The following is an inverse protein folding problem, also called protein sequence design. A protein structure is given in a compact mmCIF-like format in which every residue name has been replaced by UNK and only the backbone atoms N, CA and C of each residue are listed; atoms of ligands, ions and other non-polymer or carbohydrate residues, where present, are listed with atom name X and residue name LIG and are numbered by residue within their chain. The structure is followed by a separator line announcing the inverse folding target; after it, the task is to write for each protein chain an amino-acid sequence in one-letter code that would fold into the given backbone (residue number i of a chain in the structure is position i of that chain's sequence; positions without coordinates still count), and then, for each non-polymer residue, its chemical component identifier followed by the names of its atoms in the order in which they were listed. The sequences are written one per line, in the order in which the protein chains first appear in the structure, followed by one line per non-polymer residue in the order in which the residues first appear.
data_IF_203737784825
#
_entry.id   IF_203737784825
#
_cell.length_a   1.000
_cell.length_b   1.000
_cell.length_c   1.000
_cell.angle_alpha   90.00
_cell.angle_beta   90.00
_cell.angle_gamma   90.00
#
_symmetry.space_group_name_H-M   'P 1'
#
loop_
_entity.id
_entity.type
_entity.pdbx_description
1 polymer ?
#
# COMPACT_ATOMS: atom_id res chain seq x y z
N UNK A 1 4.50 -4.54 15.76
CA UNK A 1 3.59 -4.26 14.96
C UNK A 1 2.64 -5.65 14.84
N UNK A 2 1.49 -5.48 14.62
CA UNK A 2 0.86 -6.31 14.58
C UNK A 2 0.57 -6.87 13.05
N UNK A 3 0.20 -8.33 12.71
CA UNK A 3 0.63 -8.95 11.24
C UNK A 3 -0.78 -8.22 10.40
N UNK A 4 -1.16 -6.92 10.09
CA UNK A 4 -2.43 -6.89 9.93
C UNK A 4 -2.36 -7.11 8.29
N UNK A 5 -2.98 -7.46 7.19
CA UNK A 5 -3.59 -7.97 5.64
C UNK A 5 -3.67 -6.44 5.18
N UNK A 6 -2.88 -5.58 4.80
CA UNK A 6 -2.85 -4.13 4.06
C UNK A 6 -3.56 -4.08 2.35
N UNK A 7 -4.50 -3.58 2.22
CA UNK A 7 -4.98 -3.60 0.94
C UNK A 7 -4.33 -2.35 0.12
N UNK A 8 -3.27 -2.25 -0.25
CA UNK A 8 -2.70 -1.12 -1.00
C UNK A 8 -2.69 -0.86 -2.18
N UNK A 9 -3.06 0.47 -2.57
CA UNK A 9 -3.89 1.02 -4.00
C UNK A 9 -2.77 2.24 -4.49
N UNK A 10 -2.35 2.30 -5.42
CA UNK A 10 -1.54 3.30 -6.20
C UNK A 10 -2.86 4.19 -6.15
N UNK A 11 -2.44 5.75 -5.69
CA UNK A 11 -3.20 6.89 -6.03
C UNK A 11 -3.69 7.19 -7.24
N UNK A 12 -3.33 6.88 -8.21
CA UNK A 12 -3.37 7.08 -9.63
C UNK A 12 -4.30 6.18 -10.15
N UNK A 13 -4.11 4.87 -9.65
CA UNK A 13 -5.13 3.86 -9.86
C UNK A 13 -6.48 4.30 -9.35
N UNK A 14 -6.40 4.66 -8.16
CA UNK A 14 -7.40 4.90 -7.53
C UNK A 14 -7.89 6.35 -8.01
N UNK A 15 -7.74 7.34 -8.70
CA UNK A 15 -8.30 8.14 -9.38
C UNK A 15 -8.96 7.88 -10.65
N UNK A 16 -7.96 6.57 -11.32
CA UNK A 16 -8.94 6.39 -12.73
C UNK A 16 -10.05 5.17 -12.16
N UNK A 17 -9.96 4.74 -11.15
CA UNK A 17 -11.21 3.87 -10.75
C UNK A 17 -12.75 4.99 -10.50
N UNK A 18 -12.14 6.05 -9.77
CA UNK A 18 -12.77 7.16 -9.80
C UNK A 18 -13.79 7.88 -10.97
N UNK A 19 -12.93 7.52 -12.12
CA UNK A 19 -13.68 8.32 -12.89
C UNK A 19 -14.04 7.31 -13.74
N UNK A 20 -13.44 5.62 -13.91
CA UNK A 20 -14.14 4.69 -14.64
C UNK A 20 -15.60 4.27 -14.02
N UNK A 21 -16.41 4.48 -12.70
CA UNK A 21 -17.19 4.19 -12.09
C UNK A 21 -18.01 5.56 -12.61
N UNK A 22 -17.42 6.82 -12.54
CA UNK A 22 -18.29 7.80 -12.97
C UNK A 22 -18.77 7.92 -14.48
N UNK A 23 -18.11 7.31 -15.12
CA UNK A 23 -18.59 7.61 -16.66
C UNK A 23 -19.00 5.98 -17.17
N UNK A 24 -19.47 5.00 -16.49
CA UNK A 24 -19.36 3.94 -16.94
C UNK A 24 -21.70 4.38 -16.51
N UNK A 25 -22.52 4.42 -16.97
CA UNK A 25 -24.03 4.47 -16.91
C UNK A 25 -24.62 3.13 -15.86
N UNK A 26 -23.69 1.85 -16.61
CA UNK A 26 -23.54 0.45 -15.75
C UNK A 26 -23.64 0.45 -14.14
N UNK A 27 -22.93 1.72 -13.72
CA UNK A 27 -21.92 2.05 -12.29
C UNK A 27 -23.77 1.59 -11.59
N UNK A 28 -23.26 1.46 -10.06
CA UNK A 28 -24.47 1.68 -8.99
C UNK A 28 -23.70 1.21 -7.92
N UNK A 29 -24.16 1.72 -6.96
CA UNK A 29 -23.65 1.75 -5.64
C UNK A 29 -22.36 2.01 -5.37
N UNK A 30 -22.05 0.60 -4.46
CA UNK A 30 -20.29 0.75 -3.64
C UNK A 30 -19.63 0.21 -4.73
N UNK A 31 -18.59 0.43 -4.86
CA UNK A 31 -17.26 -0.37 -5.34
C UNK A 31 -15.97 -0.56 -4.01
N UNK A 32 -15.56 -1.66 -3.91
CA UNK A 32 -14.26 -1.37 -3.23
C UNK A 32 -13.46 -1.50 -4.23
N UNK A 33 -11.97 -0.35 -3.97
CA UNK A 33 -11.01 -0.31 -4.51
C UNK A 33 -9.85 -0.68 -3.83
N UNK A 34 -9.42 -2.27 -3.49
CA UNK A 34 -8.01 -2.65 -3.12
C UNK A 34 -7.79 -3.67 -4.02
N UNK A 35 -6.57 -3.47 -3.99
CA UNK A 35 -5.43 -4.16 -5.45
C UNK A 35 -4.54 -5.08 -4.63
N UNK A 36 -3.99 -4.90 -4.16
CA UNK A 36 -2.46 -5.74 -3.64
C UNK A 36 -2.80 -6.11 -2.10
N UNK A 37 -3.31 -7.11 -2.31
CA UNK A 37 -3.54 -7.71 -0.33
C UNK A 37 -1.64 -8.07 0.03
N UNK A 38 -1.30 -7.42 1.42
CA UNK A 38 -0.23 -7.87 1.51
C UNK A 38 -0.20 -7.70 3.34
N UNK A 39 0.21 -8.41 3.89
CA UNK A 39 0.56 -8.85 5.21
C UNK A 39 1.49 -7.64 5.94
N UNK A 40 1.78 -7.20 6.92
CA UNK A 40 2.73 -6.15 7.28
C UNK A 40 4.04 -6.65 7.65
N UNK A 41 4.23 -8.42 7.40
CA UNK A 41 5.12 -8.67 7.26
C UNK A 41 6.06 -9.08 5.75
N UNK A 42 5.10 -9.67 4.61
CA UNK A 42 5.42 -9.80 3.53
C UNK A 42 5.75 -8.03 3.34
N UNK A 43 4.90 -7.27 3.27
CA UNK A 43 5.24 -5.73 3.08
C UNK A 43 6.44 -5.32 3.56
N UNK A 44 7.52 -5.29 4.91
CA UNK A 44 8.63 -4.99 5.30
C UNK A 44 9.77 -5.92 4.47
N UNK A 45 9.20 -7.35 4.36
CA UNK A 45 10.44 -8.40 3.67
C UNK A 45 10.29 -7.82 2.17
N UNK A 46 9.45 -7.38 1.85
CA UNK A 46 9.57 -6.53 0.10
C UNK A 46 10.32 -5.30 0.31
N UNK A 47 10.19 -4.82 1.05
CA UNK A 47 10.62 -3.41 1.47
C UNK A 47 11.80 -3.95 2.00
N UNK A 48 12.63 -4.01 1.98
CA UNK A 48 13.93 -4.55 2.40
C UNK A 48 14.50 -5.45 1.07
N UNK A 49 14.18 -6.19 0.38
CA UNK A 49 14.66 -6.50 -0.60
C UNK A 49 14.87 -5.40 -1.56
N UNK A 50 14.14 -4.21 -1.74
CA UNK A 50 14.23 -3.04 -2.85
C UNK A 50 15.59 -2.02 -1.89
N UNK A 51 15.08 -2.04 -0.98
CA UNK A 51 15.56 -0.42 0.09
C UNK A 51 16.80 -0.94 1.01
N UNK A 52 17.50 -1.57 1.14
CA UNK A 52 18.69 -2.78 2.51
C UNK A 52 18.98 -2.02 3.33
N UNK A 53 19.04 -0.56 3.28
CA UNK A 53 20.18 0.50 4.00
C UNK A 53 19.01 1.20 5.01
N UNK A 54 17.66 0.91 5.23
CA UNK A 54 16.77 1.30 6.37
C UNK A 54 16.30 0.70 7.33
N UNK A 55 16.13 1.30 8.60
CA UNK A 55 15.69 0.43 9.45
C UNK A 55 14.46 0.17 9.95
N UNK A 56 14.00 -1.29 10.08
CA UNK A 56 13.36 -2.11 9.61
C UNK A 56 12.69 -2.55 11.35
N UNK A 57 11.25 -2.46 11.60
CA UNK A 57 10.61 -3.38 12.40
C UNK A 57 11.05 -4.37 12.41
N UNK A 58 11.36 -4.93 13.83
CA UNK A 58 11.47 -6.90 13.88
C UNK A 58 10.56 -7.21 14.28
N UNK A 59 9.70 -6.95 15.34
CA UNK A 59 8.66 -7.19 16.19
C UNK A 59 7.59 -7.18 15.24
N UNK A 60 7.27 -8.43 14.52
CA UNK A 60 5.69 -8.54 14.03
C UNK A 60 4.96 -9.62 14.53
N UNK A 61 3.36 -9.15 15.47
CA UNK A 61 3.25 -10.50 16.14
C UNK A 61 1.95 -10.92 15.20
N UNK A 62 1.30 -11.84 15.01
CA UNK A 62 0.77 -12.42 14.59
C UNK A 62 -1.05 -11.63 15.12
N UNK A 63 -2.14 -11.53 13.96
CA UNK A 63 -3.46 -11.60 14.56
C UNK A 63 -4.45 -12.53 13.95
N UNK A 64 -5.55 -12.80 14.52
CA UNK A 64 -6.31 -13.41 13.91
C UNK A 64 -6.82 -12.97 12.47
N UNK A 65 -6.83 -13.78 11.21
CA UNK A 65 -7.33 -13.59 9.76
C UNK A 65 -8.26 -12.45 10.14
N UNK A 66 -8.71 -11.52 9.43
CA UNK A 66 -9.80 -10.95 8.66
C UNK A 66 -10.46 -11.77 7.14
N UNK A 67 -11.54 -10.99 6.85
CA UNK A 67 -11.97 -11.95 5.56
C UNK A 67 -11.11 -10.19 4.74
N UNK A 68 -10.92 -10.60 3.60
CA UNK A 68 -10.54 -9.98 2.47
C UNK A 68 -11.45 -9.40 2.05
N UNK A 69 -11.79 -7.75 1.92
CA UNK A 69 -12.77 -7.61 0.59
C UNK A 69 -11.66 -7.51 -0.58
N UNK A 70 -13.14 -7.68 -1.61
CA UNK A 70 -13.12 -7.94 -2.94
C UNK A 70 -13.30 -6.75 -3.59
N UNK A 71 -12.39 -6.48 -4.93
CA UNK A 71 -12.42 -5.35 -5.96
C UNK A 71 -12.75 -6.24 -7.16
N UNK A 72 -13.92 -7.76 -7.04
CA UNK A 72 -14.05 -8.23 -8.09
C UNK A 72 -15.24 -7.05 -9.25
N UNK A 73 -15.96 -6.56 -8.22
CA UNK A 73 -17.05 -5.69 -8.98
C UNK A 73 -16.50 -4.51 -9.79
N UNK A 74 -15.43 -3.74 -9.09
CA UNK A 74 -14.59 -3.13 -10.26
C UNK A 74 -13.55 -3.50 -10.97
N UNK A 75 -12.91 -4.64 -11.26
CA UNK A 75 -12.48 -5.27 -12.19
C UNK A 75 -13.33 -6.11 -13.03
N UNK A 76 -14.48 -5.68 -12.48
CA UNK A 76 -15.19 -6.74 -14.01
C UNK A 76 -15.79 -4.68 -14.74
N UNK A 77 -15.46 -3.87 -14.10
CA UNK A 77 -16.17 -2.51 -14.92
C UNK A 77 -14.27 -2.87 -16.04
N UNK A 78 -13.96 -2.99 -16.16
CA UNK A 78 -12.46 -2.98 -16.39
C UNK A 78 -11.24 -1.98 -15.68
N UNK A 79 -11.39 -2.10 -14.21
CA UNK A 79 -10.36 -1.31 -13.47
C UNK A 79 -8.99 -2.38 -13.90
N UNK A 80 -7.93 -1.46 -13.53
CA UNK A 80 -6.58 -2.22 -13.57
C UNK A 80 -5.87 -1.76 -12.55
N UNK A 81 -4.88 -2.53 -12.20
CA UNK A 81 -3.61 -1.69 -11.05
C UNK A 81 -2.27 -2.28 -11.79
N UNK A 82 -1.53 -1.11 -11.06
CA UNK A 82 -0.31 -1.06 -11.33
C UNK A 82 0.69 -2.08 -10.67
N UNK A 83 1.58 -2.84 -10.93
CA UNK A 83 2.12 -3.80 -9.81
C UNK A 83 2.54 -2.78 -8.44
N UNK A 84 2.61 -3.39 -7.52
CA UNK A 84 2.85 -2.57 -6.20
C UNK A 84 4.20 -2.16 -5.73
N UNK A 85 5.22 -3.02 -6.21
CA UNK A 85 6.91 -2.55 -6.36
C UNK A 85 6.94 -0.81 -7.23
N UNK A 86 5.98 -0.99 -8.29
CA UNK A 86 6.43 0.45 -8.70
C UNK A 86 5.61 1.51 -7.52
N UNK A 87 4.59 1.26 -7.14
CA UNK A 87 3.79 2.26 -6.22
C UNK A 87 4.55 2.19 -5.10
N UNK A 88 5.09 1.68 -4.85
CA UNK A 88 6.18 1.42 -3.30
C UNK A 88 7.48 2.24 -3.86
N UNK A 89 7.84 2.00 -5.03
CA UNK A 89 9.59 2.70 -6.10
C UNK A 89 9.19 4.26 -5.65
N UNK A 90 7.75 4.51 -6.43
CA UNK A 90 7.68 5.96 -6.54
C UNK A 90 7.02 6.83 -4.85
N UNK A 91 6.51 5.89 -4.08
CA UNK A 91 6.53 6.74 -3.08
C UNK A 91 7.29 6.76 -2.14
N UNK A 92 8.54 5.66 -2.40
CA UNK A 92 9.70 5.54 -1.30
C UNK A 92 10.62 7.56 -2.14
N UNK A 93 10.74 7.37 -3.73
CA UNK A 93 11.29 8.34 -4.37
C UNK A 93 10.71 9.75 -3.74
N UNK A 94 9.59 9.92 -3.83
CA UNK A 94 8.76 11.07 -3.59
C UNK A 94 9.03 11.62 -1.86
N UNK A 95 9.07 10.34 -0.46
CA UNK A 95 9.36 10.74 0.43
C UNK A 95 10.88 11.32 0.50
N UNK A 96 11.54 10.81 -0.55
CA UNK A 96 13.42 11.21 -0.28
C UNK A 96 12.82 12.99 -1.03
N UNK A 97 12.84 12.69 -2.20
CA UNK A 97 12.68 14.46 -3.18
C UNK A 97 12.37 15.36 -1.72
N UNK A 98 11.25 15.03 -1.29
CA UNK A 98 10.37 15.83 -0.13
C UNK A 98 11.47 15.83 1.55
N UNK A 99 12.45 15.30 1.40
CA UNK A 99 13.61 15.33 2.41
C UNK A 99 12.68 14.67 3.86
N UNK A 100 11.94 13.62 4.00
CA UNK A 100 11.35 13.12 4.84
C UNK A 100 11.82 11.64 4.97
N UNK A 101 12.72 11.10 3.81
CA UNK A 101 13.75 10.00 4.11
C UNK A 101 15.08 10.39 4.16
N UNK A 102 15.89 10.21 5.20
CA UNK A 102 17.45 10.44 5.50
C UNK A 102 17.98 9.33 4.66
N UNK A 103 19.13 9.81 3.52
CA UNK A 103 19.61 9.01 2.96
C UNK A 103 21.37 8.74 4.35
N UNK A 104 20.80 8.05 4.83
CA UNK A 104 21.75 7.35 5.86
C UNK A 104 22.69 8.18 6.82
N UNK A 105 22.23 8.03 8.64
CA UNK A 105 23.20 7.07 9.10
C UNK A 105 22.43 6.96 10.74
N UNK A 106 22.06 5.63 11.18
CA UNK A 106 22.05 5.14 12.44
C UNK A 106 20.64 5.83 12.74
N UNK A 107 19.81 6.82 12.10
CA UNK A 107 18.34 6.82 12.83
C UNK A 107 16.85 6.30 12.17
N UNK A 108 16.30 5.81 13.34
CA UNK A 108 15.53 4.68 13.19
C UNK A 108 14.23 5.70 12.28
N UNK A 109 13.65 4.91 11.28
CA UNK A 109 12.56 5.13 9.97
C UNK A 109 11.48 5.94 11.02
N UNK A 110 11.31 7.30 11.19
CA UNK A 110 9.78 7.92 11.65
C UNK A 110 9.16 7.62 10.64
N UNK A 111 8.23 6.32 10.32
CA UNK A 111 7.50 6.15 9.35
C UNK A 111 6.18 7.51 10.19
N UNK A 112 5.31 7.33 9.09
CA UNK A 112 4.41 8.77 9.38
C UNK A 112 2.94 8.21 10.08
N UNK A 113 2.34 9.03 10.54
CA UNK A 113 1.47 8.45 12.08
C UNK A 113 0.52 7.15 11.98
N UNK A 114 0.13 6.85 10.36
CA UNK A 114 -0.48 5.74 10.38
C UNK A 114 0.49 4.41 10.92
N UNK A 115 1.63 4.40 10.95
CA UNK A 115 2.76 3.85 10.84
C UNK A 115 3.06 3.48 12.55
N UNK A 116 3.16 4.72 13.38
CA UNK A 116 3.71 4.63 14.81
C UNK A 116 2.53 4.57 15.38
N UNK A 117 2.74 2.75 16.30
CA UNK A 117 1.64 2.41 16.54
C UNK A 117 2.28 2.20 18.31
N UNK A 118 1.63 3.37 18.90
CA UNK A 118 2.01 3.58 20.16
C UNK A 118 1.84 2.21 21.34
#
# INVERSE_FOLDING_TARGET
MPDFVWHIVDVRDLADALLLVYEKPESSGRYICAAHPISSRELVDLLKGMYPNYGYQKNIVDVPPSAPPTSEKLKKLGWKCRPLEETLTDAVECYREAGLLDELEGHTLHLPPPFKVT
#
